data_IF_839295340168
#
_entry.id   IF_839295340168
#
_cell.length_a   1.000
_cell.length_b   1.000
_cell.length_c   1.000
_cell.angle_alpha   90.00
_cell.angle_beta   90.00
_cell.angle_gamma   90.00
#
_symmetry.space_group_name_H-M   'P 1'
#
loop_
_entity.id
_entity.type
_entity.pdbx_description
1 polymer ?
#
# COMPACT_ATOMS: atom_id res chain seq x y z
N UNK A 1 6.82 19.35 17.66
CA UNK A 1 5.91 18.76 16.83
C UNK A 1 6.40 17.36 16.49
N UNK A 2 5.84 16.29 16.94
CA UNK A 2 6.14 14.83 16.94
C UNK A 2 6.28 14.43 15.12
N UNK A 3 7.66 14.28 15.15
CA UNK A 3 8.42 14.02 13.66
C UNK A 3 7.52 12.95 13.17
N UNK A 4 7.15 13.24 12.27
CA UNK A 4 6.37 11.72 11.43
C UNK A 4 7.26 10.88 10.90
N UNK A 5 7.09 9.41 10.94
CA UNK A 5 8.08 8.69 10.47
C UNK A 5 8.35 8.70 9.41
N UNK A 6 9.31 8.38 8.81
CA UNK A 6 9.73 8.49 7.24
C UNK A 6 9.61 7.13 7.19
N UNK A 7 8.32 6.85 5.96
CA UNK A 7 8.01 5.45 5.61
C UNK A 7 8.82 4.84 4.59
N UNK A 8 9.86 6.37 3.95
CA UNK A 8 10.74 5.47 3.17
C UNK A 8 11.98 4.73 3.65
N UNK A 9 12.42 4.77 4.67
CA UNK A 9 12.95 4.22 5.33
C UNK A 9 12.90 2.51 5.63
N UNK A 10 11.99 2.31 5.65
CA UNK A 10 11.67 0.70 5.10
C UNK A 10 12.17 0.61 3.78
N UNK A 11 12.00 0.84 2.32
CA UNK A 11 12.29 1.03 1.36
C UNK A 11 13.75 0.53 1.26
N UNK A 12 14.50 1.67 1.99
CA UNK A 12 15.67 1.87 1.74
C UNK A 12 16.54 0.26 2.44
N UNK A 13 16.06 0.17 3.49
CA UNK A 13 16.16 -0.83 4.59
C UNK A 13 16.46 -2.45 4.07
N UNK A 14 14.69 -2.09 2.82
CA UNK A 14 14.68 -3.54 1.61
C UNK A 14 15.88 -3.97 1.27
N UNK A 15 16.08 -2.16 0.76
CA UNK A 15 17.18 -2.42 -0.83
C UNK A 15 18.74 -2.77 -0.37
N UNK A 16 18.82 -2.73 0.45
CA UNK A 16 20.54 -2.95 1.25
C UNK A 16 20.66 -3.90 1.54
N UNK A 17 18.82 -4.66 2.41
CA UNK A 17 19.76 -5.98 3.79
C UNK A 17 20.08 -6.76 3.00
N UNK A 18 19.60 -7.39 1.46
CA UNK A 18 19.91 -8.64 0.75
C UNK A 18 21.52 -8.62 0.41
N UNK A 19 22.52 -7.26 0.52
CA UNK A 19 23.57 -7.09 0.05
C UNK A 19 24.37 -7.35 1.34
N UNK A 20 23.81 -7.40 2.65
CA UNK A 20 24.62 -7.64 4.26
C UNK A 20 25.32 -8.73 3.94
N UNK A 21 26.46 -9.09 3.06
CA UNK A 21 26.99 -10.45 3.63
C UNK A 21 27.03 -10.86 5.25
N UNK A 22 26.89 -9.97 6.27
CA UNK A 22 27.26 -10.32 7.21
C UNK A 22 26.17 -11.18 7.93
N UNK A 23 24.81 -11.18 7.50
CA UNK A 23 23.47 -11.36 7.79
C UNK A 23 23.44 -13.01 7.33
N UNK A 24 22.56 -13.75 7.92
CA UNK A 24 22.29 -14.92 7.75
C UNK A 24 21.39 -14.76 6.22
N UNK A 25 21.37 -15.50 5.42
CA UNK A 25 20.44 -15.50 3.87
C UNK A 25 19.51 -15.57 3.82
N UNK A 26 18.75 -16.14 4.58
CA UNK A 26 17.26 -16.24 4.81
C UNK A 26 16.44 -15.36 5.11
N UNK A 27 17.65 -14.50 6.73
CA UNK A 27 16.47 -14.12 7.80
C UNK A 27 16.24 -12.72 7.10
N UNK A 28 17.60 -12.54 6.13
CA UNK A 28 17.60 -10.95 5.37
C UNK A 28 17.10 -11.10 4.80
N UNK A 29 16.39 -11.75 3.72
CA UNK A 29 15.44 -11.99 2.48
C UNK A 29 14.14 -11.58 3.42
N UNK A 30 13.58 -12.81 4.25
CA UNK A 30 12.30 -12.33 4.90
C UNK A 30 12.08 -10.99 5.29
N UNK A 31 13.14 -10.76 5.88
CA UNK A 31 13.03 -9.17 6.85
C UNK A 31 12.86 -8.26 5.43
N UNK A 32 13.37 -8.54 4.22
CA UNK A 32 13.94 -7.72 3.08
C UNK A 32 12.12 -7.26 2.30
N UNK A 33 11.64 -8.60 2.27
CA UNK A 33 9.93 -8.94 1.98
C UNK A 33 8.92 -7.88 2.69
N UNK A 34 9.31 -8.52 4.06
CA UNK A 34 8.50 -7.55 5.01
C UNK A 34 8.27 -6.05 4.85
N UNK A 35 9.96 -5.38 4.73
CA UNK A 35 10.38 -4.03 4.57
C UNK A 35 9.65 -3.52 3.33
N UNK A 36 9.87 -4.08 2.08
CA UNK A 36 8.73 -3.68 1.38
C UNK A 36 7.23 -3.47 1.14
N UNK A 37 6.44 -4.60 1.87
CA UNK A 37 5.96 -4.44 2.11
C UNK A 37 5.09 -3.29 3.27
N UNK A 38 5.73 -3.42 4.20
CA UNK A 38 5.58 -2.06 5.04
C UNK A 38 5.53 -0.83 4.52
N UNK A 39 6.50 -0.28 3.61
CA UNK A 39 6.80 0.75 2.75
C UNK A 39 5.63 1.41 2.07
N UNK A 40 5.11 0.20 1.20
CA UNK A 40 3.84 0.69 0.55
C UNK A 40 2.36 0.69 1.35
N UNK A 41 2.17 -0.28 1.92
CA UNK A 41 1.07 -0.48 3.06
C UNK A 41 0.75 0.95 4.04
N UNK A 42 1.87 1.31 4.79
CA UNK A 42 1.97 2.69 5.42
C UNK A 42 1.60 4.01 4.55
N UNK A 43 3.01 3.60 3.47
CA UNK A 43 2.24 5.13 2.69
C UNK A 43 0.30 5.58 2.14
N UNK A 44 0.44 4.28 1.81
CA UNK A 44 -1.78 3.94 1.28
C UNK A 44 -2.32 4.20 2.51
N UNK A 45 -2.24 3.56 3.47
CA UNK A 45 -2.76 3.86 4.99
C UNK A 45 -2.58 5.32 5.19
N UNK A 46 -1.33 5.80 5.40
CA UNK A 46 -1.35 7.42 5.05
C UNK A 46 -2.18 8.28 4.68
N UNK A 47 -2.31 8.13 3.46
CA UNK A 47 -3.18 8.65 2.03
C UNK A 47 -4.53 8.83 2.07
N UNK A 48 -5.02 7.11 2.35
CA UNK A 48 -6.45 7.15 2.88
C UNK A 48 -6.84 7.76 4.29
N UNK A 49 -6.05 7.46 5.02
CA UNK A 49 -6.36 8.10 6.57
C UNK A 49 -6.46 9.53 6.65
N UNK A 50 -5.37 10.49 6.03
CA UNK A 50 -5.38 11.59 5.96
C UNK A 50 -6.65 12.32 4.99
N UNK A 51 -7.32 11.88 3.98
CA UNK A 51 -8.37 12.23 3.05
C UNK A 51 -9.70 11.77 4.46
N UNK A 52 -9.84 10.53 4.69
CA UNK A 52 -11.06 9.43 4.28
C UNK A 52 -10.74 9.25 6.12
N UNK A 53 -11.93 10.15 6.49
CA UNK A 53 -11.95 10.43 7.90
C UNK A 53 -13.48 9.39 8.52
N UNK A 54 -14.15 9.01 7.72
CA UNK A 54 -14.92 8.34 8.14
C UNK A 54 -15.04 7.58 9.32
N UNK A 55 -16.13 7.52 10.07
CA UNK A 55 -15.90 6.53 11.58
C UNK A 55 -15.66 4.78 11.13
N UNK A 56 -16.84 4.70 10.42
CA UNK A 56 -16.86 3.30 9.62
C UNK A 56 -15.41 2.42 9.48
N UNK A 57 -14.56 3.40 8.96
CA UNK A 57 -12.98 3.34 8.41
C UNK A 57 -11.92 2.80 9.55
N UNK A 58 -11.88 4.01 10.21
CA UNK A 58 -10.98 4.34 11.88
C UNK A 58 -11.30 3.60 12.81
N UNK A 59 -12.28 2.58 12.49
CA UNK A 59 -12.55 1.38 13.34
C UNK A 59 -11.55 0.64 12.97
N UNK A 60 -10.69 0.04 12.14
CA UNK A 60 -10.27 -0.64 11.48
C UNK A 60 -8.71 -0.12 11.45
N UNK A 61 -8.15 0.68 11.62
CA UNK A 61 -6.69 1.73 12.09
C UNK A 61 -5.86 0.95 12.69
N UNK A 62 -6.59 0.39 13.90
CA UNK A 62 -5.96 -0.13 15.12
C UNK A 62 -6.49 -1.52 15.43
N UNK A 63 -6.63 -2.02 14.02
CA UNK A 63 -6.57 -3.59 14.21
C UNK A 63 -5.84 -4.03 13.02
N UNK A 64 -5.79 -5.62 12.86
CA UNK A 64 -5.03 -6.30 11.40
C UNK A 64 -5.71 -6.12 10.62
N UNK A 65 -6.46 -6.44 10.55
CA UNK A 65 -8.39 -6.02 9.47
C UNK A 65 -7.27 -4.70 8.36
N UNK A 66 -6.69 -4.01 9.22
CA UNK A 66 -6.63 -2.62 7.95
C UNK A 66 -5.58 -3.25 6.96
N UNK A 67 -4.89 -3.87 6.88
CA UNK A 67 -4.44 -4.73 5.98
C UNK A 67 -5.37 -5.15 4.74
N UNK A 68 -6.70 -5.95 4.76
CA UNK A 68 -7.63 -6.08 4.18
C UNK A 68 -8.24 -5.04 4.10
N UNK A 69 -8.43 -4.50 4.84
CA UNK A 69 -9.67 -2.66 4.37
C UNK A 69 -8.67 -1.83 2.92
N UNK A 70 -7.60 -1.96 3.54
CA UNK A 70 -6.86 -0.82 2.47
C UNK A 70 -6.69 -1.47 0.94
N UNK A 71 -6.85 -2.88 0.79
CA UNK A 71 -6.74 -3.31 -0.45
C UNK A 71 -8.29 -3.28 -0.79
N UNK A 72 -9.44 -3.54 -0.28
CA UNK A 72 -10.79 -3.91 -0.76
C UNK A 72 -10.92 -2.08 -0.92
N UNK A 73 -10.54 -1.14 -0.34
CA UNK A 73 -10.64 0.28 -0.75
C UNK A 73 -9.99 0.93 -2.25
N UNK A 74 -8.91 0.11 -2.18
CA UNK A 74 -8.24 0.83 -3.55
C UNK A 74 -9.04 -0.18 -4.82
N UNK A 75 -9.75 -1.73 -4.57
CA UNK A 75 -10.05 -2.29 -5.53
C UNK A 75 -12.07 -1.69 -5.30
N UNK A 76 -12.63 -1.22 -4.64
CA UNK A 76 -13.76 -1.03 -4.66
C UNK A 76 -13.80 0.63 -5.42
N UNK A 77 -12.46 1.46 -5.22
CA UNK A 77 -12.61 2.97 -5.73
C UNK A 77 -12.14 2.87 -7.23
N UNK A 78 -11.19 1.61 -7.96
CA UNK A 78 -11.57 1.55 -9.03
C UNK A 78 -12.51 1.00 -9.43
N UNK A 79 -13.47 0.12 -9.53
CA UNK A 79 -14.80 0.34 -9.78
C UNK A 79 -14.83 1.61 -9.77
N UNK A 80 -15.16 2.29 -8.80
CA UNK A 80 -15.91 3.61 -9.15
C UNK A 80 -15.92 4.71 -10.28
N UNK A 81 -14.63 4.63 -9.93
CA UNK A 81 -13.81 5.84 -11.16
C UNK A 81 -13.25 4.49 -12.05
N UNK A 82 -13.64 3.37 -12.42
CA UNK A 82 -13.00 2.91 -13.70
C UNK A 82 -12.07 2.79 -13.70
N UNK A 83 -10.97 2.76 -12.78
CA UNK A 83 -9.71 2.76 -13.43
C UNK A 83 -8.57 1.44 -12.99
N UNK A 84 -8.02 1.44 -13.87
CA UNK A 84 -7.28 -0.25 -14.47
C UNK A 84 -5.80 -0.25 -13.63
N UNK A 85 -5.25 0.63 -13.39
CA UNK A 85 -4.25 0.74 -12.48
C UNK A 85 -4.41 0.96 -11.32
N UNK A 86 -5.81 1.27 -10.61
CA UNK A 86 -6.08 1.12 -8.86
C UNK A 86 -6.32 -0.06 -8.93
N UNK A 87 -7.09 -1.12 -9.73
CA UNK A 87 -7.20 -2.24 -9.37
C UNK A 87 -6.08 -3.34 -9.92
N UNK A 88 -4.99 -2.58 -10.59
CA UNK A 88 -3.59 -3.32 -10.93
C UNK A 88 -2.74 -2.99 -9.23
N UNK A 89 -2.92 -2.18 -8.53
CA UNK A 89 -2.12 -1.68 -7.54
C UNK A 89 -2.50 -2.63 -6.11
N UNK A 90 -3.94 -2.51 -6.35
CA UNK A 90 -4.77 -3.61 -5.26
C UNK A 90 -5.03 -4.93 -5.21
N UNK A 91 -4.33 -5.65 -7.04
CA UNK A 91 -3.55 -6.89 -6.76
C UNK A 91 -2.31 -7.25 -6.78
N UNK A 92 -1.97 -5.99 -7.00
CA UNK A 92 0.06 -6.44 -6.53
C UNK A 92 -0.14 -6.06 -4.82
N UNK A 93 -0.62 -5.18 -4.40
CA UNK A 93 -0.50 -5.35 -2.91
C UNK A 93 -1.13 -6.33 -2.45
N UNK A 94 -2.17 -7.20 -2.50
CA UNK A 94 -2.70 -8.73 -2.73
C UNK A 94 -1.46 -9.75 -2.20
N UNK A 95 -0.43 -9.40 -3.82
CA UNK A 95 0.34 -10.24 -3.63
C UNK A 95 1.42 -10.05 -2.54
N UNK A 96 1.47 -8.71 -2.65
CA UNK A 96 2.66 -8.77 -2.04
C UNK A 96 2.49 -8.64 -0.67
N UNK A 97 1.24 -8.66 -0.10
CA UNK A 97 0.61 -8.66 1.27
C UNK A 97 1.07 -10.27 1.60
N UNK A 98 0.89 -11.35 0.34
CA UNK A 98 0.92 -12.75 0.83
C UNK A 98 2.03 -13.17 0.45
N UNK A 99 3.39 -12.70 -0.07
CA UNK A 99 4.85 -12.61 0.15
C UNK A 99 5.31 -12.42 1.07
N UNK A 100 4.73 -11.72 1.85
CA UNK A 100 4.87 -10.99 3.59
C UNK A 100 4.92 -12.29 4.41
N UNK A 101 3.30 -12.44 4.64
CA UNK A 101 2.76 -13.26 5.24
C UNK A 101 3.69 -14.84 5.12
N UNK A 102 3.96 -14.96 3.71
CA UNK A 102 4.85 -16.39 3.56
C UNK A 102 6.02 -16.30 4.10
N UNK A 103 6.69 -15.19 4.17
CA UNK A 103 8.18 -14.63 4.38
C UNK A 103 8.59 -14.76 6.16
N UNK A 104 7.05 -14.29 6.70
CA UNK A 104 6.73 -13.92 8.31
C UNK A 104 6.26 -14.74 9.28
N UNK A 105 5.80 -15.63 8.57
CA UNK A 105 4.72 -16.79 9.28
C UNK A 105 5.05 -18.29 9.36
N UNK A 106 5.74 -18.77 8.07
CA UNK A 106 5.88 -19.92 7.06
C UNK A 106 7.18 -20.30 7.22
N UNK A 107 7.80 -20.98 8.04
CA UNK A 107 9.15 -21.62 8.72
C UNK A 107 9.79 -22.85 7.95
N UNK A 108 8.42 -23.70 7.42
CA UNK A 108 8.83 -24.64 6.60
C UNK A 108 9.07 -23.92 4.86
N UNK A 109 8.34 -23.19 3.99
CA UNK A 109 8.88 -22.57 2.79
C UNK A 109 10.73 -21.56 3.22
N UNK A 110 11.76 -21.90 2.47
CA UNK A 110 13.08 -21.36 2.32
C UNK A 110 12.45 -20.07 0.96
N UNK A 111 12.98 -19.46 1.94
CA UNK A 111 12.66 -17.56 1.04
C UNK A 111 14.10 -17.77 0.34
N UNK A 112 13.70 -17.25 -0.84
CA UNK A 112 14.97 -16.72 -1.50
C UNK A 112 15.26 -15.32 -2.22
N UNK A 113 16.26 -15.64 -2.95
CA UNK A 113 16.58 -13.77 -3.39
C UNK A 113 15.45 -13.51 -4.42
N UNK A 114 14.87 -14.51 -4.59
CA UNK A 114 13.54 -14.91 -5.88
C UNK A 114 12.49 -14.15 -5.91
N UNK A 115 12.16 -14.72 -4.60
CA UNK A 115 10.92 -13.64 -3.93
C UNK A 115 11.05 -12.50 -3.35
N UNK A 116 12.36 -12.17 -3.01
CA UNK A 116 12.64 -10.49 -2.81
C UNK A 116 12.73 -9.82 -3.82
N UNK A 117 13.07 -10.35 -4.59
CA UNK A 117 13.20 -9.15 -5.88
C UNK A 117 11.75 -9.17 -6.63
N UNK A 118 10.79 -10.08 -6.83
CA UNK A 118 9.36 -10.60 -6.66
C UNK A 118 9.00 -8.99 -5.62
N UNK A 119 9.12 -8.59 -4.20
CA UNK A 119 8.18 -8.25 -3.04
C UNK A 119 8.90 -6.61 -3.95
N UNK A 120 10.29 -6.81 -4.40
CA UNK A 120 11.00 -5.42 -4.80
C UNK A 120 9.97 -4.67 -6.33
N UNK A 121 9.66 -5.83 -7.16
CA UNK A 121 8.89 -5.56 -8.23
C UNK A 121 7.93 -4.85 -8.21
N UNK A 122 6.84 -5.59 -7.17
CA UNK A 122 5.38 -5.07 -7.12
C UNK A 122 5.74 -3.88 -6.09
N UNK A 123 6.82 -3.60 -5.24
CA UNK A 123 6.56 -2.08 -4.69
C UNK A 123 7.16 -0.79 -5.26
N UNK A 124 8.00 -1.56 -6.33
CA UNK A 124 8.02 -0.48 -7.51
C UNK A 124 7.11 0.29 -7.92
N UNK A 125 6.64 -1.17 -8.79
CA UNK A 125 5.35 -0.69 -9.72
C UNK A 125 4.39 0.04 -9.31
N UNK A 126 3.60 -0.93 -7.69
CA UNK A 126 2.87 0.04 -6.72
C UNK A 126 3.05 1.36 -6.58
N UNK A 127 4.87 1.82 -6.17
CA UNK A 127 5.31 3.26 -6.13
C UNK A 127 4.52 4.04 -7.56
N UNK A 128 5.48 3.56 -8.88
CA UNK A 128 4.99 4.03 -9.78
C UNK A 128 3.47 4.29 -10.12
N UNK A 129 2.56 3.39 -10.02
CA UNK A 129 1.47 3.51 -10.76
C UNK A 129 0.65 4.63 -9.71
N UNK A 130 1.15 4.80 -8.58
CA UNK A 130 0.27 5.76 -7.48
C UNK A 130 0.65 7.53 -7.49
N UNK A 131 1.88 7.28 -8.26
CA UNK A 131 2.57 8.96 -9.15
C UNK A 131 1.99 9.06 -10.10
N UNK A 132 1.05 8.43 -10.89
CA UNK A 132 0.69 8.41 -12.58
C UNK A 132 -0.73 8.12 -12.79
N UNK A 133 -1.22 7.16 -11.80
CA UNK A 133 -2.88 6.93 -12.22
C UNK A 133 -3.31 8.65 -11.88
N UNK A 134 -4.57 8.44 -12.93
CA UNK A 134 -5.64 9.80 -13.46
C UNK A 134 -6.58 9.58 -13.08
N UNK A 135 -7.27 10.61 -13.05
CA UNK A 135 -8.37 10.70 -12.80
C UNK A 135 -9.25 12.05 -13.43
N UNK A 136 -10.14 12.03 -14.25
CA UNK A 136 -10.47 13.90 -14.89
C UNK A 136 -9.40 14.92 -14.70
N UNK A 137 -8.21 14.62 -15.68
CA UNK A 137 -6.99 15.27 -15.34
C UNK A 137 -6.42 15.44 -14.21
N UNK A 138 -6.35 14.82 -13.09
CA UNK A 138 -6.10 14.83 -11.79
C UNK A 138 -5.07 13.39 -11.68
N UNK A 139 -3.87 13.95 -11.64
CA UNK A 139 -2.40 13.17 -11.57
C UNK A 139 -2.34 12.36 -10.05
N UNK A 140 -2.00 11.55 -10.08
CA UNK A 140 -1.50 10.97 -8.40
C UNK A 140 -2.96 10.47 -7.45
N UNK A 141 -2.59 9.23 -7.19
CA UNK A 141 -4.02 8.69 -6.06
C UNK A 141 -4.03 9.68 -5.00
N UNK A 142 -3.08 10.19 -4.40
CA UNK A 142 -3.59 11.08 -2.95
C UNK A 142 -4.36 12.55 -3.78
N UNK A 143 -4.24 13.26 -5.33
CA UNK A 143 -4.45 14.08 -5.55
C UNK A 143 -6.04 13.70 -6.31
N UNK A 144 -6.05 13.00 -6.35
CA UNK A 144 -7.36 12.03 -7.01
C UNK A 144 -8.26 12.01 -5.46
N UNK A 145 -7.54 11.08 -4.64
CA UNK A 145 -8.69 11.42 -3.38
C UNK A 145 -9.35 12.86 -3.02
N UNK A 146 -8.64 13.55 -3.11
CA UNK A 146 -8.80 14.99 -2.57
C UNK A 146 -9.24 15.40 -3.42
N UNK A 147 -9.49 15.42 -5.17
CA UNK A 147 -10.59 15.72 -5.98
C UNK A 147 -11.59 15.44 -5.84
N UNK A 148 -12.02 13.98 -5.58
CA UNK A 148 -13.03 13.55 -5.56
C UNK A 148 -13.82 13.80 -4.30
N UNK A 149 -13.22 14.22 -3.29
CA UNK A 149 -13.37 14.79 -2.22
C UNK A 149 -14.20 16.37 -2.14
N UNK A 150 -13.54 17.20 -3.24
CA UNK A 150 -14.18 18.36 -3.58
C UNK A 150 -15.38 18.38 -4.47
N UNK A 151 -15.39 17.28 -5.05
CA UNK A 151 -16.54 17.41 -6.31
C UNK A 151 -17.73 16.55 -5.02
N UNK A 152 -17.54 15.59 -4.16
CA UNK A 152 -18.58 15.49 -2.99
C UNK A 152 -19.02 16.56 -2.28
N UNK A 153 -18.38 17.34 -1.82
CA UNK A 153 -18.68 18.62 -0.74
C UNK A 153 -19.49 19.73 -1.56
N UNK A 154 -19.36 19.39 -3.19
CA UNK A 154 -19.92 20.78 -4.31
C UNK A 154 -21.33 20.01 -3.99
N UNK A 155 -22.02 18.29 -3.99
CA UNK A 155 -22.75 17.89 -4.36
C UNK A 155 -23.40 17.45 -3.05
N UNK A 156 -22.85 18.25 -1.77
CA UNK A 156 -24.20 17.71 -0.52
C UNK A 156 -23.42 16.65 -0.20
N UNK A 157 -22.51 15.93 -0.40
CA UNK A 157 -21.81 14.06 0.08
C UNK A 157 -20.22 14.37 -0.14
N UNK A 158 -19.43 15.01 1.18
CA UNK A 158 -17.92 15.10 1.01
C UNK A 158 -17.85 13.87 0.62
N UNK A 159 -18.26 12.58 0.88
CA UNK A 159 -18.11 11.19 0.64
C UNK A 159 -18.81 10.22 -0.34
N UNK A 160 -18.85 10.84 -1.08
CA UNK A 160 -20.25 10.36 -2.26
C UNK A 160 -19.80 9.43 -2.44
N UNK A 161 -18.24 9.39 -3.23
CA UNK A 161 -17.65 8.82 -4.49
C UNK A 161 -16.28 8.31 -3.60
N UNK A 162 -16.34 7.83 -2.74
CA UNK A 162 -15.55 6.63 -1.46
C UNK A 162 -16.13 5.76 -1.22
N UNK A 163 -14.91 4.33 -1.29
CA UNK A 163 -15.60 3.04 -1.21
C UNK A 163 -16.17 3.03 0.37
N UNK A 164 -17.67 2.33 0.24
CA UNK A 164 -17.99 1.92 1.42
C UNK A 164 -17.49 0.59 1.80
N UNK A 165 -17.01 0.27 2.57
CA UNK A 165 -16.64 -0.97 3.38
C UNK A 165 -17.06 -2.33 3.81
#
# INVERSE_FOLDING_TARGET
MNKKFNVDEFKEIAEKLPNFETLPKEGKYRTAIGRYYYSIFLTLREIIWDIDKREELEKYYTSGLVHKIIRIYLYKLSKIIKSQELMEISNMLYNLHNLRKLSDYNIIHKITIKEVNDAKEYANKIQYLLNIVEFQNVKGFENILRHLKKIGEREGDKYKYFPKI
#
